data_IF_307203600000
#
_entry.id   IF_307203600000
#
_cell.length_a   1.000
_cell.length_b   1.000
_cell.length_c   1.000
_cell.angle_alpha   90.00
_cell.angle_beta   90.00
_cell.angle_gamma   90.00
#
_symmetry.space_group_name_H-M   'P 1'
#
loop_
_entity.id
_entity.type
_entity.pdbx_description
1 polymer ?
#
# COMPACT_ATOMS: atom_id res chain seq x y z
N UNK A 1 10.21 22.77 32.89
CA UNK A 1 9.96 21.55 31.98
C UNK A 1 8.75 21.08 32.74
N UNK A 2 7.86 21.46 31.62
CA UNK A 2 6.49 20.77 31.47
C UNK A 2 6.49 19.75 30.89
N UNK A 3 6.16 18.91 31.89
CA UNK A 3 5.85 17.50 31.41
C UNK A 3 4.75 17.28 30.25
N UNK A 4 4.20 17.30 29.06
CA UNK A 4 2.39 16.65 28.56
C UNK A 4 2.48 15.56 29.36
N UNK A 5 1.15 15.36 29.77
CA UNK A 5 0.28 14.06 29.97
C UNK A 5 -1.02 13.73 29.17
N UNK A 6 -0.40 12.80 28.87
CA UNK A 6 -1.65 12.17 27.65
C UNK A 6 -2.43 10.77 28.52
N UNK A 7 -3.66 10.78 28.56
CA UNK A 7 -4.89 10.06 28.97
C UNK A 7 -5.32 9.43 27.60
N UNK A 8 -5.01 8.22 27.70
CA UNK A 8 -6.29 7.37 26.64
C UNK A 8 -7.67 6.79 27.23
N UNK A 9 -8.39 7.49 26.80
CA UNK A 9 -9.80 7.37 26.73
C UNK A 9 -9.94 5.93 25.73
N UNK A 10 -10.86 5.07 26.11
CA UNK A 10 -11.46 3.99 25.37
C UNK A 10 -12.67 4.90 24.40
N UNK A 11 -12.69 5.59 24.52
CA UNK A 11 -13.07 6.45 23.30
C UNK A 11 -12.87 6.72 22.05
N UNK A 12 -13.85 7.35 20.98
CA UNK A 12 -12.70 7.90 19.77
C UNK A 12 -11.37 8.90 20.17
N UNK A 13 -11.56 9.79 21.80
CA UNK A 13 -10.93 10.65 21.60
C UNK A 13 -9.59 10.64 22.70
N UNK A 14 -8.36 11.55 22.31
CA UNK A 14 -7.53 11.62 23.39
C UNK A 14 -7.13 13.04 23.75
N UNK A 15 -7.61 12.98 25.50
CA UNK A 15 -7.60 14.80 25.96
C UNK A 15 -6.20 14.70 26.67
N UNK A 16 -5.57 15.66 26.92
CA UNK A 16 -4.00 16.22 26.96
C UNK A 16 -3.74 17.47 27.86
N UNK A 17 -2.93 17.62 28.78
CA UNK A 17 -3.23 19.08 29.18
C UNK A 17 -1.49 19.51 29.08
N UNK A 18 -1.17 20.80 28.18
CA UNK A 18 -0.09 21.25 27.83
C UNK A 18 0.05 22.79 28.77
N UNK A 19 0.68 22.90 29.64
CA UNK A 19 1.13 24.25 30.23
C UNK A 19 -0.24 25.32 30.01
N UNK A 20 -1.02 24.72 30.80
CA UNK A 20 -2.09 25.83 30.60
C UNK A 20 -3.58 25.53 30.41
N UNK A 21 -3.67 24.85 28.88
CA UNK A 21 -4.87 24.91 27.98
C UNK A 21 -4.90 23.56 28.20
N UNK A 22 -6.46 23.07 27.82
CA UNK A 22 -6.73 21.30 27.74
C UNK A 22 -7.17 21.61 26.28
N UNK A 23 -6.86 20.27 25.96
CA UNK A 23 -7.16 20.01 24.54
C UNK A 23 -7.85 18.65 24.06
N UNK A 24 -8.65 18.13 23.47
CA UNK A 24 -9.30 17.30 23.10
C UNK A 24 -8.83 17.11 21.60
N UNK A 25 -8.02 15.51 21.10
CA UNK A 25 -8.43 15.48 19.89
C UNK A 25 -9.59 14.24 19.24
N UNK A 26 -10.19 14.07 18.64
CA UNK A 26 -11.00 12.84 17.82
C UNK A 26 -10.24 12.52 17.27
N UNK A 27 -10.38 11.09 16.75
CA UNK A 27 -10.02 9.91 16.20
C UNK A 27 -10.62 10.25 14.91
N UNK A 28 -9.75 10.46 13.97
CA UNK A 28 -10.13 10.38 12.53
C UNK A 28 -9.70 8.96 12.16
N UNK A 29 -10.61 7.84 11.04
CA UNK A 29 -9.94 6.59 10.62
C UNK A 29 -10.49 7.53 9.24
N UNK A 30 -9.10 7.77 8.69
CA UNK A 30 -9.20 8.10 6.55
C UNK A 30 -10.04 6.70 6.05
N UNK A 31 -10.25 6.58 5.17
CA UNK A 31 -10.53 5.28 4.30
C UNK A 31 -10.29 5.68 2.72
N UNK A 32 -9.84 4.89 1.97
CA UNK A 32 -9.27 5.51 0.10
C UNK A 32 -10.67 5.98 -0.10
N UNK A 33 -10.83 7.03 -0.69
CA UNK A 33 -12.06 7.42 -1.49
C UNK A 33 -12.37 5.97 -2.96
N UNK A 34 -11.51 4.84 -3.08
CA UNK A 34 -11.23 3.87 -3.81
C UNK A 34 -11.59 2.50 -3.41
N UNK A 35 -11.99 2.55 -2.09
CA UNK A 35 -11.62 0.84 -1.52
C UNK A 35 -12.85 0.69 -1.63
N UNK A 36 -13.18 -0.80 -1.96
CA UNK A 36 -14.42 -1.85 -2.37
C UNK A 36 -14.73 -1.44 -3.74
N UNK A 37 -13.98 -0.46 -4.64
CA UNK A 37 -14.40 0.44 -5.91
C UNK A 37 -14.96 -1.04 -6.67
N UNK A 38 -16.09 -1.14 -7.16
CA UNK A 38 -16.38 -2.22 -8.26
C UNK A 38 -15.86 -1.99 -9.54
N UNK A 39 -14.85 -3.19 -9.96
CA UNK A 39 -14.78 -3.34 -11.42
C UNK A 39 -15.52 -2.79 -12.28
N UNK A 40 -14.76 -1.91 -12.88
CA UNK A 40 -15.57 -1.62 -14.50
C UNK A 40 -15.61 -2.68 -15.36
N UNK A 41 -16.83 -2.24 -16.43
CA UNK A 41 -17.54 -3.23 -17.44
C UNK A 41 -16.01 -3.67 -18.18
N UNK A 42 -15.44 -4.61 -18.59
CA UNK A 42 -14.51 -5.62 -19.06
C UNK A 42 -13.80 -5.41 -18.32
N UNK A 43 -13.39 -4.78 -17.17
CA UNK A 43 -12.32 -5.44 -16.27
C UNK A 43 -11.78 -6.70 -15.62
N UNK A 44 -10.36 -6.81 -16.24
CA UNK A 44 -10.45 -8.68 -15.81
C UNK A 44 -9.85 -8.52 -14.26
N UNK A 45 -10.91 -8.68 -13.57
CA UNK A 45 -10.95 -9.50 -12.12
C UNK A 45 -9.83 -10.42 -11.61
N UNK A 46 -8.28 -9.55 -11.18
CA UNK A 46 -7.29 -11.24 -10.92
C UNK A 46 -7.74 -11.70 -9.48
N UNK A 47 -8.54 -11.01 -8.56
CA UNK A 47 -8.42 -11.78 -7.42
C UNK A 47 -9.74 -10.69 -6.67
N UNK A 48 -10.55 -11.88 -6.09
CA UNK A 48 -11.63 -11.54 -5.83
C UNK A 48 -12.24 -12.46 -4.88
N UNK A 49 -11.36 -12.84 -3.78
CA UNK A 49 -11.73 -13.92 -2.76
C UNK A 49 -11.95 -15.08 -2.77
N UNK A 50 -12.45 -15.53 -4.41
CA UNK A 50 -12.36 -16.71 -4.80
C UNK A 50 -11.87 -17.92 -5.20
N UNK A 51 -10.70 -17.37 -5.99
CA UNK A 51 -9.36 -18.55 -5.93
C UNK A 51 -8.52 -17.56 -6.49
N UNK A 52 -7.01 -18.23 -6.94
CA UNK A 52 -5.71 -17.83 -7.10
C UNK A 52 -5.73 -18.16 -8.66
N UNK A 53 -6.23 -18.15 -9.08
CA UNK A 53 -6.21 -19.29 -10.50
C UNK A 53 -5.69 -18.51 -11.70
N UNK A 54 -5.54 -17.28 -11.17
CA UNK A 54 -5.33 -16.31 -12.32
C UNK A 54 -3.45 -15.64 -11.49
N UNK A 55 -3.43 -16.46 -10.59
CA UNK A 55 -2.12 -16.11 -10.51
C UNK A 55 -0.92 -17.36 -10.07
N UNK A 56 0.64 -17.06 -10.75
CA UNK A 56 1.61 -18.19 -9.86
C UNK A 56 1.43 -18.15 -8.73
N UNK A 57 1.94 -18.73 -7.46
CA UNK A 57 2.38 -18.52 -6.21
C UNK A 57 1.02 -17.98 -5.47
N UNK A 58 1.48 -17.41 -4.38
CA UNK A 58 0.34 -17.21 -3.25
C UNK A 58 -0.61 -18.31 -2.69
N UNK A 59 -1.19 -17.93 -1.68
CA UNK A 59 -2.46 -18.92 -1.53
C UNK A 59 -3.44 -18.04 -0.85
N UNK A 60 -4.39 -18.36 -1.07
CA UNK A 60 -5.72 -18.13 -0.44
C UNK A 60 -5.85 -18.72 0.78
N UNK A 61 -5.76 -17.65 2.12
CA UNK A 61 -6.16 -17.95 2.95
C UNK A 61 -7.90 -18.43 2.95
N UNK A 62 -7.71 -19.32 3.42
CA UNK A 62 -9.25 -19.36 3.84
C UNK A 62 -10.21 -19.37 5.03
N UNK A 63 -9.47 -18.58 5.95
CA UNK A 63 -9.98 -18.16 7.17
C UNK A 63 -10.72 -16.55 6.77
N UNK A 64 -9.65 -16.03 5.64
CA UNK A 64 -10.35 -14.60 5.33
C UNK A 64 -10.31 -14.25 4.01
N UNK A 65 -10.36 -15.08 3.17
CA UNK A 65 -10.41 -14.78 1.67
C UNK A 65 -9.55 -13.77 1.45
N UNK A 66 -8.27 -13.92 2.11
CA UNK A 66 -7.38 -12.91 1.24
C UNK A 66 -6.08 -13.78 0.57
N UNK A 67 -5.73 -13.01 -0.65
CA UNK A 67 -4.56 -13.66 -1.10
C UNK A 67 -2.65 -13.16 -0.46
N UNK A 68 -2.41 -13.95 -0.07
CA UNK A 68 -1.33 -14.01 0.97
C UNK A 68 -0.21 -14.33 0.06
N UNK A 69 0.96 -13.70 0.05
CA UNK A 69 2.17 -13.86 -0.54
C UNK A 69 3.18 -15.23 0.07
N UNK A 70 3.04 -15.56 1.24
CA UNK A 70 3.82 -15.98 2.20
C UNK A 70 5.11 -15.69 2.13
N UNK A 71 5.44 -14.48 1.81
CA UNK A 71 6.97 -13.94 1.93
C UNK A 71 7.63 -14.24 0.41
N UNK A 72 6.86 -14.88 -0.40
CA UNK A 72 7.59 -15.07 -1.44
C UNK A 72 6.84 -14.54 -2.55
N UNK A 73 7.49 -13.95 -4.41
CA UNK A 73 7.00 -13.02 -5.22
C UNK A 73 5.69 -14.42 -5.49
N UNK A 74 4.80 -13.33 -6.07
CA UNK A 74 3.63 -13.87 -6.57
C UNK A 74 3.73 -13.44 -7.93
N UNK A 75 2.92 -13.71 -9.36
CA UNK A 75 2.92 -13.28 -10.41
C UNK A 75 1.85 -13.25 -11.59
N UNK A 76 1.24 -12.76 -11.91
CA UNK A 76 -0.26 -12.80 -12.89
C UNK A 76 0.53 -13.74 -13.65
N UNK A 77 -0.24 -14.85 -13.86
CA UNK A 77 -0.25 -15.57 -15.11
C UNK A 77 -0.39 -15.11 -16.58
N UNK A 78 -1.18 -14.00 -16.71
CA UNK A 78 -1.35 -13.44 -17.59
C UNK A 78 -0.43 -12.08 -17.98
N UNK A 79 0.39 -11.86 -19.21
CA UNK A 79 1.47 -10.59 -19.16
C UNK A 79 0.47 -9.55 -19.23
N UNK A 80 0.91 -8.41 -18.88
CA UNK A 80 -0.09 -7.01 -19.12
C UNK A 80 1.35 -6.40 -19.52
N UNK A 81 1.06 -5.14 -20.28
CA UNK A 81 2.22 -4.07 -20.77
C UNK A 81 2.04 -2.72 -20.06
N UNK A 82 0.79 -2.25 -20.96
CA UNK A 82 0.16 -0.91 -20.77
C UNK A 82 -1.48 -1.18 -19.61
N UNK A 83 -1.48 -0.60 -18.55
CA UNK A 83 -2.83 -0.73 -18.04
C UNK A 83 -3.27 0.20 -16.62
N UNK A 84 -4.65 0.06 -15.98
CA UNK A 84 -4.74 0.66 -15.40
C UNK A 84 -5.13 -0.08 -14.33
N UNK A 85 -5.08 -0.27 -13.43
CA UNK A 85 -5.61 -1.06 -12.31
C UNK A 85 -5.19 -0.83 -10.78
N UNK A 86 -6.56 -1.65 -10.04
CA UNK A 86 -6.99 -1.09 -8.88
C UNK A 86 -6.37 -2.37 -8.05
N UNK A 87 -5.66 -2.38 -6.64
CA UNK A 87 -5.12 -2.94 -5.44
C UNK A 87 -5.18 -2.64 -4.53
N UNK A 88 -6.08 -3.86 -3.73
CA UNK A 88 -6.37 -3.78 -2.18
C UNK A 88 -5.18 -4.59 -1.34
N UNK A 89 -4.56 -3.65 -0.23
CA UNK A 89 -3.61 -4.08 0.44
C UNK A 89 -3.74 -3.81 1.97
N UNK A 90 -3.75 -4.94 2.91
CA UNK A 90 -3.21 -4.90 4.86
C UNK A 90 -1.84 -5.18 4.55
N UNK A 91 -1.98 -4.32 5.51
CA UNK A 91 -0.50 -4.22 6.06
C UNK A 91 -0.66 -5.03 7.65
N UNK A 92 0.65 -6.15 7.99
CA UNK A 92 0.34 -6.47 9.03
C UNK A 92 0.73 -5.75 9.85
N UNK A 93 0.79 -5.81 11.71
CA UNK A 93 0.98 -4.80 12.46
C UNK A 93 2.10 -6.14 13.16
N UNK A 94 3.61 -5.00 12.46
CA UNK A 94 4.53 -5.44 13.26
C UNK A 94 4.97 -4.40 14.23
N UNK A 95 4.60 -4.88 15.70
CA UNK A 95 5.63 -3.66 16.35
C UNK A 95 6.84 -3.69 16.98
N UNK A 96 7.59 -4.90 16.76
CA UNK A 96 8.88 -5.26 17.01
C UNK A 96 10.14 -4.90 16.18
N UNK A 97 9.10 -5.10 14.59
CA UNK A 97 10.23 -4.30 13.27
C UNK A 97 10.20 -3.31 13.50
N UNK A 98 11.49 -2.81 12.53
CA UNK A 98 11.98 -1.55 12.25
C UNK A 98 11.82 -1.52 10.60
N UNK A 99 12.16 -0.61 9.99
CA UNK A 99 12.25 0.31 8.90
C UNK A 99 12.08 -0.77 7.60
N UNK A 100 12.48 -1.37 6.68
CA UNK A 100 12.15 -2.61 5.99
C UNK A 100 11.39 -3.73 6.51
N UNK A 101 11.96 -4.41 7.74
CA UNK A 101 11.39 -5.26 8.19
C UNK A 101 9.54 -5.02 8.27
N UNK A 102 9.26 -3.66 8.24
CA UNK A 102 7.42 -3.48 8.72
C UNK A 102 6.44 -3.73 7.79
N UNK A 103 6.16 -4.98 7.54
CA UNK A 103 5.66 -5.01 6.50
C UNK A 103 5.53 -4.96 5.13
N UNK A 104 7.02 -5.43 4.81
CA UNK A 104 7.36 -5.09 3.64
C UNK A 104 6.70 -6.38 2.42
N UNK A 105 6.77 -5.60 1.38
CA UNK A 105 6.18 -5.89 0.16
C UNK A 105 6.31 -4.88 -0.86
N UNK A 106 5.57 -5.11 -2.53
CA UNK A 106 5.89 -4.59 -3.07
C UNK A 106 5.42 -4.71 -4.40
N UNK A 107 4.31 -3.49 -4.95
CA UNK A 107 3.68 -4.13 -6.72
C UNK A 107 4.60 -3.14 -7.50
N UNK A 108 5.10 -4.89 -8.08
CA UNK A 108 6.05 -4.53 -9.70
C UNK A 108 4.97 -4.48 -10.90
N UNK A 109 5.50 -3.01 -11.57
CA UNK A 109 5.21 -2.80 -13.07
C UNK A 109 6.21 -3.62 -13.45
N UNK A 110 5.47 -4.27 -14.62
CA UNK A 110 6.40 -5.34 -15.16
C UNK A 110 7.55 -5.81 -14.62
N UNK A 111 7.48 -6.19 -13.93
CA UNK A 111 9.13 -7.16 -12.82
C UNK A 111 10.08 -5.85 -12.85
N UNK A 112 9.70 -4.78 -12.94
CA UNK A 112 11.12 -3.98 -13.26
C UNK A 112 10.81 -2.72 -12.12
N UNK A 113 9.63 -2.18 -12.04
CA UNK A 113 9.07 -0.94 -11.34
C UNK A 113 8.69 -1.19 -10.00
N UNK A 114 8.96 -1.05 -8.41
CA UNK A 114 7.72 -1.19 -7.61
C UNK A 114 7.72 -0.09 -7.02
N UNK A 115 6.26 -0.03 -6.84
CA UNK A 115 5.57 0.69 -6.09
C UNK A 115 5.47 0.37 -4.83
N UNK A 116 6.74 0.85 -3.92
CA UNK A 116 6.46 0.29 -2.24
C UNK A 116 5.51 -0.15 -1.49
N UNK A 117 5.12 -1.10 -0.96
CA UNK A 117 4.84 -1.71 0.32
C UNK A 117 4.66 -1.44 1.56
N UNK A 118 4.56 -0.60 2.68
CA UNK A 118 5.79 -0.30 4.12
C UNK A 118 4.60 0.29 4.69
N UNK A 119 4.68 -0.92 6.34
CA UNK A 119 4.21 0.43 7.41
C UNK A 119 5.24 1.76 7.56
N UNK A 120 4.94 2.60 6.93
CA UNK A 120 5.41 3.78 6.77
C UNK A 120 4.36 4.96 7.28
N UNK A 121 3.29 4.46 7.75
CA UNK A 121 2.51 5.53 8.73
C UNK A 121 2.99 6.34 9.56
N UNK A 122 3.20 8.04 9.07
CA UNK A 122 3.74 8.86 10.23
C UNK A 122 5.70 9.10 9.53
N UNK A 123 5.43 8.56 8.61
CA UNK A 123 7.30 8.51 8.43
C UNK A 123 7.07 9.78 7.14
N UNK A 124 8.19 10.12 6.90
CA UNK A 124 8.29 11.19 5.61
C UNK A 124 7.57 11.17 4.26
N UNK A 125 7.69 9.69 3.71
CA UNK A 125 7.77 9.20 2.62
C UNK A 125 8.95 9.38 1.72
N UNK A 126 9.67 8.53 1.89
CA UNK A 126 10.65 8.57 0.85
C UNK A 126 10.87 7.42 0.05
N UNK A 127 11.89 7.40 -0.99
CA UNK A 127 12.02 6.29 -2.13
C UNK A 127 11.62 4.94 -1.84
N UNK A 128 12.07 4.48 -0.82
CA UNK A 128 11.71 2.84 -0.05
C UNK A 128 10.79 3.27 1.10
N UNK A 129 9.64 3.99 1.30
CA UNK A 129 8.50 4.04 1.93
C UNK A 129 7.64 3.76 1.18
N UNK A 130 6.12 3.81 1.48
CA UNK A 130 4.97 3.05 1.17
C UNK A 130 4.92 4.31 0.08
N UNK A 131 3.70 3.71 -1.20
CA UNK A 131 3.97 4.53 -2.26
C UNK A 131 5.05 5.43 -3.14
N UNK A 132 6.37 5.06 -2.62
CA UNK A 132 7.60 5.76 -3.20
C UNK A 132 7.69 4.43 -4.86
N UNK A 133 8.33 4.68 -5.54
CA UNK A 133 8.85 4.01 -6.61
C UNK A 133 10.40 3.57 -6.10
N UNK A 134 10.63 2.23 -5.81
CA UNK A 134 11.67 1.98 -4.81
C UNK A 134 13.07 2.77 -5.76
N UNK A 135 13.82 2.89 -4.69
CA UNK A 135 14.88 3.22 -5.40
C UNK A 135 15.40 4.14 -6.18
N UNK A 136 13.83 4.98 -6.47
CA UNK A 136 13.91 6.02 -7.59
C UNK A 136 13.17 7.35 -7.13
N UNK A 137 12.14 7.81 -6.69
CA UNK A 137 11.41 8.46 -6.51
C UNK A 137 10.99 8.56 -5.02
N UNK A 138 10.59 9.22 -4.40
CA UNK A 138 9.91 9.66 -3.02
C UNK A 138 8.99 9.75 -3.73
N UNK A 139 7.52 9.61 -2.55
CA UNK A 139 6.04 10.19 -2.76
C UNK A 139 5.90 11.15 -2.36
N UNK A 140 5.18 11.90 -3.50
CA UNK A 140 4.79 12.95 -3.46
C UNK A 140 4.04 13.42 -2.17
N UNK A 141 3.42 12.71 -1.55
CA UNK A 141 2.61 12.90 -0.37
C UNK A 141 2.95 11.66 0.61
N UNK A 142 2.75 11.39 1.72
CA UNK A 142 3.07 9.82 2.52
C UNK A 142 1.23 9.72 3.03
N UNK A 143 0.91 9.06 2.21
CA UNK A 143 -0.96 8.84 2.16
C UNK A 143 -0.88 7.77 2.92
N UNK A 144 0.23 7.06 3.55
CA UNK A 144 0.36 5.76 4.01
C UNK A 144 -0.62 5.38 5.42
N UNK A 145 -1.60 4.50 5.49
CA UNK A 145 -2.64 4.20 6.59
C UNK A 145 -1.88 3.36 7.74
N UNK A 146 -2.39 3.49 9.19
CA UNK A 146 -1.41 2.57 9.99
C UNK A 146 -1.75 0.92 9.96
N UNK A 147 -0.83 0.38 10.07
CA UNK A 147 -0.88 -1.37 10.00
C UNK A 147 -2.54 -1.35 10.46
N UNK A 148 -2.88 -2.54 9.60
CA UNK A 148 -4.48 -3.47 9.96
C UNK A 148 -5.36 -2.47 9.42
N UNK A 149 -5.03 -1.25 8.56
CA UNK A 149 -6.28 -0.52 7.66
C UNK A 149 -6.04 -0.95 6.51
N UNK A 150 -6.97 -1.07 5.59
CA UNK A 150 -7.03 -1.25 4.42
C UNK A 150 -6.99 -0.24 3.36
N UNK A 151 -5.94 -0.29 2.71
CA UNK A 151 -5.22 0.80 1.19
C UNK A 151 -5.26 0.53 0.27
N UNK A 152 -5.25 1.16 -0.66
CA UNK A 152 -5.62 0.97 -1.95
C UNK A 152 -4.22 1.81 -3.06
N UNK A 153 -3.57 0.94 -3.86
CA UNK A 153 -2.77 1.76 -5.32
C UNK A 153 -4.02 2.23 -6.44
N UNK A 154 -3.80 3.10 -6.58
CA UNK A 154 -4.83 3.13 -8.14
C UNK A 154 -3.66 3.53 -8.99
N UNK A 155 -3.19 2.45 -9.97
CA UNK A 155 -2.29 2.67 -10.55
C UNK A 155 -2.23 2.83 -12.55
N UNK A 156 -2.07 3.59 -12.82
CA UNK A 156 -2.16 3.81 -14.61
C UNK A 156 -0.57 4.06 -15.06
N UNK A 157 -0.13 2.53 -15.64
CA UNK A 157 1.07 2.06 -16.48
C UNK A 157 1.05 2.40 -17.96
N UNK A 158 1.86 2.83 -18.13
CA UNK A 158 2.38 3.08 -20.02
C UNK A 158 3.79 2.34 -19.61
N UNK A 159 3.90 1.03 -20.28
CA UNK A 159 5.55 0.70 -20.35
C UNK A 159 6.00 1.42 -21.73
N UNK A 160 7.65 1.46 -21.43
CA UNK A 160 8.98 1.52 -21.82
C UNK A 160 8.49 1.45 -23.47
N UNK A 161 9.09 1.79 -24.47
CA UNK A 161 9.14 1.74 -25.80
C UNK A 161 10.19 1.36 -26.32
N UNK A 162 10.78 0.49 -27.17
CA UNK A 162 12.06 0.09 -27.46
C UNK A 162 12.00 -0.16 -29.05
N UNK A 163 12.66 0.31 -29.63
CA UNK A 163 12.84 0.42 -31.16
C UNK A 163 14.44 -0.23 -31.74
N UNK A 164 14.37 -1.10 -32.51
CA UNK A 164 15.99 -1.69 -32.70
C UNK A 164 16.53 -1.81 -31.49
N UNK A 165 16.31 -2.32 -30.73
CA UNK A 165 17.13 -2.90 -29.10
C UNK A 165 17.50 -1.38 -28.58
N UNK A 166 16.87 -0.25 -29.16
CA UNK A 166 17.33 0.74 -27.76
C UNK A 166 15.90 1.42 -27.66
N UNK A 167 15.74 1.70 -26.31
CA UNK A 167 14.45 2.43 -25.53
C UNK A 167 14.66 3.79 -26.57
N UNK A 168 13.45 3.89 -26.84
CA UNK A 168 12.69 5.54 -27.69
C UNK A 168 12.05 6.05 -26.58
N UNK A 169 11.02 5.60 -25.71
CA UNK A 169 10.01 6.28 -24.54
C UNK A 169 10.39 5.48 -23.73
N UNK A 170 10.51 6.23 -22.62
CA UNK A 170 10.44 5.61 -20.93
C UNK A 170 9.00 5.47 -20.77
N UNK A 171 9.13 4.03 -19.42
CA UNK A 171 7.66 4.21 -19.05
C UNK A 171 7.15 5.13 -18.44
N UNK A 172 6.17 5.33 -17.90
CA UNK A 172 5.41 5.77 -17.05
C UNK A 172 4.51 5.35 -15.59
N UNK A 173 4.50 5.80 -14.69
CA UNK A 173 3.52 5.03 -13.62
C UNK A 173 3.26 6.57 -12.93
#
# INVERSE_FOLDING_TARGET
VGGSTFRRSTASNVSGFTGGDDFTLERVVRKSSTMEKKAPKGAIVLFDGSNTDKWKGGRLDGKTGLLNTDGRDIFTRRKFSNYTMHVEFLLPFKPDARGQGRGNSGFYQVNHYEAQILDSFGLEGLNNECGGIYTKRASNVNACLPPLQWQTYDVDFTNAVSKNGSKVKNARL
#
